data_IF_166767519839
#
_entry.id   IF_166767519839
#
_cell.length_a   1.000
_cell.length_b   1.000
_cell.length_c   1.000
_cell.angle_alpha   90.00
_cell.angle_beta   90.00
_cell.angle_gamma   90.00
#
_symmetry.space_group_name_H-M   'P 1'
#
loop_
_entity.id
_entity.type
_entity.pdbx_description
1 polymer ?
#
# COMPACT_ATOMS: atom_id res chain seq x y z
N UNK A 1 -21.96 -13.81 -7.22
CA UNK A 1 -22.64 -12.29 -7.70
C UNK A 1 -22.33 -11.45 -6.85
N UNK A 2 -20.95 -10.55 -6.58
CA UNK A 2 -20.94 -9.45 -5.43
C UNK A 2 -20.66 -8.24 -6.18
N UNK A 3 -21.87 -7.33 -5.23
CA UNK A 3 -21.67 -5.94 -5.68
C UNK A 3 -20.85 -5.38 -4.63
N UNK A 4 -19.72 -4.52 -4.52
CA UNK A 4 -19.27 -3.95 -3.88
C UNK A 4 -19.50 -2.66 -4.01
N UNK A 5 -20.28 -2.34 -2.83
CA UNK A 5 -20.35 -0.68 -2.89
C UNK A 5 -19.35 -0.08 -1.86
N UNK A 6 -18.34 0.25 -2.29
CA UNK A 6 -17.49 1.62 -1.50
C UNK A 6 -17.16 2.30 -2.64
N UNK A 7 -17.83 3.49 -2.55
CA UNK A 7 -17.83 4.22 -3.53
C UNK A 7 -16.77 5.32 -3.06
N UNK A 8 -15.46 5.46 -2.51
CA UNK A 8 -14.55 6.17 -2.68
C UNK A 8 -14.34 7.07 -3.80
N UNK A 9 -14.74 8.20 -3.25
CA UNK A 9 -14.25 9.21 -3.92
C UNK A 9 -12.95 9.74 -4.87
N UNK A 10 -12.53 9.38 -5.81
CA UNK A 10 -11.08 9.41 -6.83
C UNK A 10 -11.18 11.23 -6.43
N UNK A 11 -10.34 11.85 -5.91
CA UNK A 11 -10.09 12.87 -6.31
C UNK A 11 -9.23 13.18 -4.83
N UNK A 12 -7.64 12.70 -5.45
CA UNK A 12 -7.01 13.18 -4.30
C UNK A 12 -5.19 13.02 -5.03
N UNK A 13 -5.17 14.05 -6.01
CA UNK A 13 -3.59 14.52 -6.37
C UNK A 13 -2.73 14.93 -5.07
N UNK A 14 -2.36 13.77 -4.60
CA UNK A 14 -1.43 13.97 -3.58
C UNK A 14 -0.13 13.37 -3.89
N UNK A 15 0.44 14.78 -4.02
CA UNK A 15 2.08 15.25 -4.42
C UNK A 15 3.37 14.51 -3.54
N UNK A 16 3.17 13.19 -3.04
CA UNK A 16 3.92 12.36 -2.10
C UNK A 16 5.20 11.59 -3.36
N UNK A 17 4.68 11.47 -4.65
CA UNK A 17 5.63 12.09 -4.87
C UNK A 17 5.87 12.75 -5.83
N UNK A 18 5.91 13.97 -5.34
CA UNK A 18 7.32 14.76 -5.84
C UNK A 18 8.51 13.93 -6.34
N UNK A 19 8.65 13.45 -7.71
CA UNK A 19 9.61 12.86 -8.49
C UNK A 19 10.50 13.80 -8.47
N UNK A 20 11.52 13.26 -7.14
CA UNK A 20 12.48 14.09 -7.16
C UNK A 20 13.17 13.95 -8.72
N UNK A 21 13.83 15.26 -9.50
CA UNK A 21 14.49 15.00 -10.89
C UNK A 21 15.67 13.98 -11.25
N UNK A 22 16.42 13.24 -10.18
CA UNK A 22 17.33 12.68 -9.71
C UNK A 22 16.23 10.88 -10.20
N UNK A 23 14.99 10.91 -10.19
CA UNK A 23 14.35 9.15 -10.52
C UNK A 23 13.96 9.30 -12.05
N UNK A 24 13.10 11.06 -12.26
CA UNK A 24 12.59 10.81 -13.34
C UNK A 24 13.61 10.19 -14.70
N UNK A 25 15.17 10.86 -14.62
CA UNK A 25 16.13 10.63 -15.45
C UNK A 25 16.28 8.83 -15.45
N UNK A 26 16.61 8.24 -14.36
CA UNK A 26 16.75 6.91 -14.63
C UNK A 26 15.38 5.84 -14.93
N UNK A 27 13.71 6.67 -15.01
CA UNK A 27 13.38 5.92 -15.25
C UNK A 27 12.77 6.46 -16.76
N UNK A 28 13.06 7.51 -17.11
CA UNK A 28 13.09 7.59 -18.73
C UNK A 28 13.32 6.94 -19.30
N UNK A 29 13.71 6.13 -19.44
CA UNK A 29 14.06 4.76 -20.63
C UNK A 29 13.46 4.24 -20.53
N UNK A 30 12.72 3.91 -19.91
CA UNK A 30 11.63 2.69 -19.56
C UNK A 30 10.39 3.42 -19.96
N UNK A 31 10.10 4.83 -19.66
CA UNK A 31 8.97 5.30 -20.21
C UNK A 31 9.15 5.79 -21.65
N UNK A 32 9.85 6.25 -22.07
CA UNK A 32 10.44 6.51 -23.44
C UNK A 32 10.41 5.00 -24.37
N UNK A 33 10.95 3.89 -23.70
CA UNK A 33 10.71 2.50 -24.51
C UNK A 33 9.08 2.55 -24.80
N UNK A 34 8.25 2.55 -23.48
CA UNK A 34 6.82 2.32 -23.68
C UNK A 34 5.84 3.30 -24.77
N UNK A 35 6.51 4.58 -24.94
CA UNK A 35 5.92 5.62 -25.69
C UNK A 35 6.33 5.37 -27.22
N UNK A 36 7.39 5.13 -27.42
CA UNK A 36 8.11 5.02 -28.63
C UNK A 36 8.34 3.17 -29.27
N UNK A 37 7.73 2.35 -28.45
CA UNK A 37 8.00 0.69 -28.87
C UNK A 37 7.65 0.60 -30.52
N UNK A 38 8.31 -0.23 -30.90
CA UNK A 38 7.76 -0.31 -32.45
C UNK A 38 6.93 -1.45 -32.61
N UNK A 39 6.32 -2.12 -31.17
CA UNK A 39 5.75 -3.40 -31.03
C UNK A 39 4.12 -2.39 -30.46
N UNK A 40 3.37 -1.53 -31.09
CA UNK A 40 2.51 -1.30 -30.48
C UNK A 40 1.21 -1.41 -30.87
N UNK A 41 1.13 -2.70 -31.98
CA UNK A 41 0.41 -3.60 -31.71
C UNK A 41 0.21 -4.82 -31.23
N UNK A 42 1.28 -5.19 -30.26
CA UNK A 42 1.45 -6.36 -29.33
C UNK A 42 0.46 -5.96 -28.27
N UNK A 43 0.30 -7.09 -27.20
CA UNK A 43 -0.82 -6.85 -26.13
C UNK A 43 0.92 -6.87 -25.17
N UNK A 44 0.92 -5.59 -24.22
CA UNK A 44 1.49 -5.61 -23.19
C UNK A 44 1.89 -7.13 -22.30
N UNK A 45 1.11 -7.92 -22.30
CA UNK A 45 1.43 -9.40 -21.74
C UNK A 45 2.56 -9.72 -23.07
N UNK A 46 2.28 -10.08 -23.83
CA UNK A 46 3.36 -10.44 -25.13
C UNK A 46 4.41 -9.63 -25.40
N UNK A 47 4.54 -8.80 -24.27
CA UNK A 47 6.26 -8.71 -24.44
C UNK A 47 6.98 -9.25 -23.51
N UNK A 48 8.13 -10.07 -24.44
CA UNK A 48 8.79 -10.93 -23.87
C UNK A 48 9.60 -10.88 -22.86
N UNK A 49 10.60 -9.27 -22.61
CA UNK A 49 11.33 -8.98 -21.18
C UNK A 49 10.92 -8.15 -20.74
N UNK A 50 9.61 -8.18 -20.43
CA UNK A 50 8.93 -7.04 -19.68
C UNK A 50 8.90 -6.98 -17.92
N UNK A 51 9.89 -8.20 -17.32
CA UNK A 51 10.47 -7.97 -16.60
C UNK A 51 11.96 -7.59 -15.67
N UNK A 52 12.69 -7.69 -17.05
CA UNK A 52 13.89 -7.12 -16.67
C UNK A 52 14.09 -5.60 -17.70
N UNK A 53 12.91 -4.98 -18.86
CA UNK A 53 13.11 -4.31 -19.37
C UNK A 53 12.31 -3.22 -18.59
N UNK A 54 10.94 -3.29 -18.25
CA UNK A 54 10.22 -2.97 -17.45
C UNK A 54 10.12 -2.72 -16.09
N UNK A 55 10.02 -3.72 -15.44
CA UNK A 55 9.28 -3.87 -14.15
C UNK A 55 11.14 -3.95 -12.96
N UNK A 56 11.74 -4.70 -13.24
CA UNK A 56 12.98 -4.35 -12.93
C UNK A 56 13.89 -2.97 -12.48
N UNK A 57 13.38 -2.79 -13.60
CA UNK A 57 14.46 -0.44 -13.72
C UNK A 57 13.82 -0.14 -12.90
N UNK A 58 12.23 -0.17 -12.84
CA UNK A 58 11.44 0.59 -11.90
C UNK A 58 11.48 0.43 -10.54
N UNK A 59 11.30 -0.62 -9.86
CA UNK A 59 11.21 -0.95 -9.11
C UNK A 59 12.78 -1.04 -8.01
N UNK A 60 13.68 -1.22 -8.68
CA UNK A 60 15.36 -0.80 -8.57
C UNK A 60 15.47 0.96 -8.32
N UNK A 61 15.21 1.22 -9.19
CA UNK A 61 14.94 3.02 -9.01
C UNK A 61 14.11 3.13 -8.42
N UNK A 62 12.87 2.79 -7.76
CA UNK A 62 12.03 3.02 -6.14
C UNK A 62 12.91 3.09 -5.03
N UNK A 63 13.32 1.35 -4.89
CA UNK A 63 14.22 1.28 -3.77
C UNK A 63 15.52 2.11 -3.58
N UNK A 64 15.89 2.43 -4.69
CA UNK A 64 17.26 3.66 -4.73
C UNK A 64 16.96 4.62 -4.20
N UNK A 65 15.68 5.25 -4.55
CA UNK A 65 15.32 6.42 -3.90
C UNK A 65 14.66 6.49 -2.51
N UNK A 66 13.93 5.62 -2.44
CA UNK A 66 13.43 5.41 -0.91
C UNK A 66 15.02 5.31 0.28
N UNK A 67 15.61 4.33 -0.19
CA UNK A 67 17.12 4.63 0.69
C UNK A 67 17.17 5.90 0.17
N UNK A 68 17.82 6.35 -0.44
CA UNK A 68 18.43 8.02 -0.61
C UNK A 68 17.58 9.13 0.25
N UNK A 69 16.27 8.86 0.56
CA UNK A 69 15.34 9.68 1.00
C UNK A 69 15.67 9.53 2.56
N UNK A 70 15.93 8.15 3.17
CA UNK A 70 15.89 8.04 4.16
C UNK A 70 16.92 8.13 4.32
N UNK A 71 18.58 8.16 4.15
CA UNK A 71 19.43 8.69 4.64
C UNK A 71 19.56 10.11 4.75
N UNK A 72 18.59 11.09 4.30
CA UNK A 72 18.60 12.56 4.42
C UNK A 72 17.37 12.90 5.42
N UNK A 73 16.07 11.67 5.19
CA UNK A 73 15.11 12.44 6.37
C UNK A 73 14.92 11.18 7.11
N UNK A 74 15.12 10.85 8.05
CA UNK A 74 15.17 9.78 9.56
C UNK A 74 13.98 9.24 10.11
N UNK A 75 12.24 10.72 9.40
CA UNK A 75 11.52 10.31 9.92
C UNK A 75 10.58 9.64 8.76
N UNK A 76 11.62 9.41 7.37
CA UNK A 76 10.45 8.94 6.46
C UNK A 76 9.70 7.41 6.57
N UNK A 77 10.14 6.99 7.40
CA UNK A 77 9.13 5.38 7.77
C UNK A 77 8.02 5.86 7.80
N UNK A 78 7.76 6.91 9.02
CA UNK A 78 6.63 7.22 10.14
C UNK A 78 5.61 7.76 8.47
N UNK A 79 6.24 9.21 7.87
CA UNK A 79 5.47 9.61 6.88
C UNK A 79 4.86 8.47 5.80
N UNK A 80 5.69 7.40 5.54
CA UNK A 80 5.69 6.43 4.82
C UNK A 80 4.34 6.02 4.66
N UNK A 81 4.21 5.14 5.95
CA UNK A 81 3.34 4.61 6.84
C UNK A 81 1.99 5.50 6.43
N UNK A 82 2.13 6.82 6.83
CA UNK A 82 0.65 7.49 7.01
C UNK A 82 0.04 7.90 5.92
N UNK A 83 1.36 7.87 4.07
CA UNK A 83 0.96 7.90 3.20
C UNK A 83 0.32 6.77 2.71
N UNK A 84 0.43 5.83 3.06
CA UNK A 84 0.19 4.62 2.50
C UNK A 84 -1.26 3.98 2.92
N UNK A 85 -1.26 4.65 4.51
CA UNK A 85 -2.90 4.23 4.76
C UNK A 85 -3.83 5.34 5.11
N UNK A 86 -3.11 6.71 4.24
CA UNK A 86 -4.46 7.48 3.83
C UNK A 86 -4.45 8.96 5.12
N UNK A 87 -4.68 9.73 4.87
CA UNK A 87 -4.73 11.27 5.99
C UNK A 87 -5.91 10.95 7.11
N UNK A 88 -6.83 10.38 7.12
CA UNK A 88 -7.39 10.34 8.45
C UNK A 88 -7.57 8.65 9.11
N UNK A 89 -7.95 8.47 10.48
CA UNK A 89 -8.05 7.47 11.30
C UNK A 89 -9.65 6.67 10.33
N UNK A 90 -9.17 5.21 10.24
CA UNK A 90 -10.53 4.60 9.79
C UNK A 90 -10.70 3.03 10.58
N UNK A 91 -11.65 2.59 10.23
CA UNK A 91 -12.16 1.00 10.59
C UNK A 91 -12.15 0.25 9.81
N UNK A 92 -11.42 -0.83 9.50
CA UNK A 92 -11.33 -1.61 8.22
C UNK A 92 -12.46 -3.20 8.82
N UNK A 93 -13.62 -3.39 8.08
CA UNK A 93 -13.85 -4.49 8.60
C UNK A 93 -13.91 -5.42 7.65
N UNK A 94 -13.65 -6.39 8.16
CA UNK A 94 -12.86 -7.66 7.09
C UNK A 94 -14.19 -9.29 7.67
N UNK A 95 -14.77 -9.60 6.86
CA UNK A 95 -15.46 -10.91 7.11
C UNK A 95 -14.51 -11.76 6.47
N UNK A 96 -13.93 -13.09 7.33
CA UNK A 96 -13.35 -14.14 7.21
C UNK A 96 -14.48 -15.27 6.85
N UNK A 97 -14.58 -15.64 5.96
CA UNK A 97 -15.65 -16.97 5.79
C UNK A 97 -15.39 -17.98 6.30
N UNK A 98 -13.78 -18.11 6.39
CA UNK A 98 -13.31 -19.72 6.67
C UNK A 98 -13.40 -19.92 8.21
N UNK A 99 -13.78 -18.99 8.98
CA UNK A 99 -13.88 -18.51 10.61
C UNK A 99 -15.37 -18.23 10.69
N UNK A 100 -15.69 -17.67 9.65
CA UNK A 100 -17.20 -17.36 9.79
C UNK A 100 -17.37 -16.49 10.98
N UNK A 101 -16.43 -15.31 11.02
CA UNK A 101 -16.43 -13.99 11.86
C UNK A 101 -16.02 -12.85 11.08
N UNK A 102 -16.19 -11.94 11.71
CA UNK A 102 -15.98 -10.21 11.33
C UNK A 102 -14.94 -9.82 11.92
N UNK A 103 -14.11 -9.03 11.71
CA UNK A 103 -12.77 -8.59 12.15
C UNK A 103 -12.95 -7.35 11.85
N UNK A 104 -12.72 -5.93 12.92
CA UNK A 104 -13.17 -5.20 13.06
C UNK A 104 -11.49 -4.56 13.14
N UNK A 105 -11.11 -3.76 12.55
CA UNK A 105 -9.65 -3.28 12.77
C UNK A 105 -9.29 -1.51 12.76
N UNK A 106 -9.13 -1.19 14.03
CA UNK A 106 -9.37 0.30 14.17
C UNK A 106 -7.55 1.03 13.99
N UNK A 107 -7.55 1.57 12.78
CA UNK A 107 -6.07 2.17 12.39
C UNK A 107 -6.23 3.64 12.98
N UNK A 108 -5.85 3.69 14.12
CA UNK A 108 -5.87 4.89 15.04
C UNK A 108 -4.24 5.63 14.80
N UNK A 109 -4.05 6.22 13.40
CA UNK A 109 -2.70 6.35 13.10
C UNK A 109 -2.58 8.54 13.71
N UNK A 110 -3.30 8.88 13.95
CA UNK A 110 -3.58 10.47 13.80
C UNK A 110 -4.33 10.69 15.58
N UNK A 111 -4.37 9.42 16.69
CA UNK A 111 -5.01 9.82 17.65
C UNK A 111 -6.26 10.52 17.35
N UNK A 112 -7.20 10.42 16.49
CA UNK A 112 -8.82 11.12 16.23
C UNK A 112 -9.60 10.08 16.86
N UNK A 113 -9.78 8.99 17.39
CA UNK A 113 -10.41 7.96 17.67
C UNK A 113 -10.53 8.42 19.62
N UNK A 114 -11.63 8.29 19.81
CA UNK A 114 -11.96 8.69 21.43
C UNK A 114 -12.08 9.99 22.06
N UNK A 115 -12.38 11.35 20.88
CA UNK A 115 -13.03 12.31 21.14
C UNK A 115 -14.20 12.06 21.97
N UNK A 116 -13.94 12.20 23.31
CA UNK A 116 -15.30 12.11 23.90
C UNK A 116 -16.14 13.00 23.88
N UNK A 117 -17.38 12.93 23.57
CA UNK A 117 -18.42 14.20 23.55
C UNK A 117 -18.52 14.16 25.28
N UNK A 118 -18.81 14.55 25.94
CA UNK A 118 -18.71 15.27 27.39
C UNK A 118 -19.63 14.40 28.23
N UNK A 119 -20.80 13.91 27.56
CA UNK A 119 -22.13 13.54 27.98
C UNK A 119 -22.35 11.99 28.19
N UNK A 120 -21.27 10.61 27.36
CA UNK A 120 -21.65 9.74 27.62
C UNK A 120 -20.02 9.04 28.60
N UNK A 121 -20.32 8.12 29.38
CA UNK A 121 -18.99 7.54 30.03
C UNK A 121 -19.10 6.19 29.89
N UNK A 122 -18.66 6.10 28.18
CA UNK A 122 -18.28 4.87 27.72
C UNK A 122 -17.98 4.76 26.48
N UNK A 123 -16.59 5.95 26.00
CA UNK A 123 -15.87 5.46 25.26
C UNK A 123 -15.26 4.39 25.27
N UNK A 124 -14.88 3.60 24.12
CA UNK A 124 -13.86 3.17 24.16
C UNK A 124 -12.42 3.50 23.89
N UNK A 125 -11.52 3.42 24.89
CA UNK A 125 -10.19 4.04 24.36
C UNK A 125 -9.71 3.24 23.03
N UNK A 126 -9.11 3.75 21.97
CA UNK A 126 -8.56 3.31 20.83
C UNK A 126 -7.51 3.81 21.01
N UNK A 127 -6.79 2.80 21.50
CA UNK A 127 -4.93 2.94 21.39
C UNK A 127 -4.61 3.90 19.83
N UNK A 128 -3.30 4.59 20.38
CA UNK A 128 -2.74 5.09 18.75
C UNK A 128 -1.64 4.00 18.66
N UNK A 129 -1.54 3.65 17.17
CA UNK A 129 -0.97 3.23 16.29
C UNK A 129 0.86 2.99 16.91
N UNK A 130 1.74 2.41 17.06
CA UNK A 130 2.53 2.39 16.83
C UNK A 130 3.40 2.09 15.53
N UNK A 131 3.85 3.69 15.34
CA UNK A 131 4.54 4.01 14.11
C UNK A 131 6.04 3.74 13.72
N UNK A 132 6.19 3.34 12.35
CA UNK A 132 7.78 3.01 12.37
C UNK A 132 8.90 4.00 12.80
N UNK A 133 9.87 3.72 12.92
CA UNK A 133 11.21 4.18 13.28
C UNK A 133 12.46 4.49 11.76
N UNK A 134 12.42 3.23 11.68
CA UNK A 134 13.29 2.82 10.75
C UNK A 134 12.74 1.88 9.64
N UNK A 135 13.97 1.67 8.34
CA UNK A 135 13.68 0.40 8.10
C UNK A 135 14.03 -0.91 8.25
N UNK A 136 13.39 -1.91 8.20
CA UNK A 136 14.57 -3.18 8.15
C UNK A 136 15.04 -4.16 7.10
N UNK A 137 14.06 -3.94 6.07
CA UNK A 137 14.26 -4.64 4.80
C UNK A 137 13.26 -3.96 3.67
N UNK A 138 13.81 -3.37 2.34
CA UNK A 138 13.78 -3.27 1.69
C UNK A 138 13.95 -4.10 -0.01
N UNK A 139 13.58 -4.55 -0.58
CA UNK A 139 14.15 -5.36 -1.56
C UNK A 139 12.94 -6.08 -2.17
N UNK A 140 13.70 -6.71 -3.27
CA UNK A 140 12.65 -7.84 -3.95
C UNK A 140 12.63 -8.83 -3.51
N UNK A 141 11.02 -9.28 -3.19
CA UNK A 141 10.75 -10.40 -3.57
C UNK A 141 11.37 -11.65 -4.31
N UNK A 142 11.48 -12.89 -3.91
CA UNK A 142 12.33 -13.96 -4.55
C UNK A 142 11.75 -14.68 -5.43
N UNK A 143 12.22 -14.46 -6.85
CA UNK A 143 11.49 -15.09 -8.13
C UNK A 143 10.44 -14.20 -8.47
N UNK A 144 9.78 -12.94 -7.81
CA UNK A 144 9.24 -12.22 -8.07
C UNK A 144 9.59 -10.66 -8.50
N UNK A 145 9.99 -10.45 -9.92
CA UNK A 145 10.82 -9.42 -10.45
C UNK A 145 9.37 -8.02 -10.17
N UNK A 146 8.37 -8.48 -10.20
CA UNK A 146 7.50 -7.18 -10.44
C UNK A 146 6.94 -6.90 -9.19
N UNK A 147 7.43 -7.81 -7.96
CA UNK A 147 7.01 -7.35 -6.57
C UNK A 147 8.47 -6.85 -5.52
N UNK A 148 8.63 -6.45 -4.73
CA UNK A 148 8.86 -5.95 -3.21
C UNK A 148 8.77 -6.14 -2.29
N UNK A 149 9.18 -6.21 -1.06
CA UNK A 149 8.46 -6.18 -0.26
C UNK A 149 9.26 -5.55 0.93
N UNK A 150 8.55 -4.41 1.81
CA UNK A 150 9.20 -3.85 2.74
C UNK A 150 8.55 -4.10 4.36
N UNK A 151 10.24 -4.56 4.81
CA UNK A 151 9.74 -4.31 6.44
C UNK A 151 10.36 -3.69 6.89
N UNK A 152 9.35 -2.94 8.40
CA UNK A 152 9.66 -1.76 9.15
C UNK A 152 9.58 -2.09 10.59
N UNK A 153 10.31 -1.61 11.39
CA UNK A 153 10.32 -1.87 12.57
C UNK A 153 8.86 -1.82 13.51
N UNK A 154 8.07 -2.31 14.64
CA UNK A 154 6.84 -2.43 15.18
C UNK A 154 6.31 -3.12 14.14
N UNK A 155 6.39 -4.29 13.58
CA UNK A 155 5.47 -4.91 12.63
C UNK A 155 5.01 -4.57 11.63
N UNK A 156 5.16 -3.25 11.23
CA UNK A 156 4.57 -2.94 9.89
C UNK A 156 5.36 -3.34 8.68
N UNK A 157 4.64 -4.32 7.67
CA UNK A 157 5.26 -5.02 6.31
C UNK A 157 4.15 -4.16 5.21
N UNK A 158 4.91 -4.61 4.34
CA UNK A 158 4.11 -3.83 3.28
C UNK A 158 4.85 -4.55 2.16
N UNK A 159 3.69 -5.16 1.02
CA UNK A 159 4.30 -5.57 -0.46
C UNK A 159 3.93 -4.69 -1.65
N UNK A 160 4.76 -4.81 -2.47
CA UNK A 160 4.16 -3.61 -4.07
C UNK A 160 4.60 -4.35 -4.85
N UNK A 161 3.63 -4.23 -6.11
CA UNK A 161 3.25 -5.04 -6.92
C UNK A 161 3.13 -4.24 -8.18
N UNK A 162 4.05 -3.98 -9.25
CA UNK A 162 3.75 -3.21 -10.20
C UNK A 162 3.49 -3.64 -11.14
N UNK A 163 2.05 -3.50 -12.01
CA UNK A 163 1.42 -3.59 -12.89
C UNK A 163 1.26 -3.02 -13.87
N UNK A 164 0.63 -3.75 -15.18
CA UNK A 164 0.29 -2.57 -15.89
C UNK A 164 -1.40 -3.04 -16.34
N UNK A 165 -2.11 -1.32 -16.25
CA UNK A 165 -3.66 -1.19 -16.18
C UNK A 165 -4.02 -1.54 -17.08
N UNK A 166 -3.35 -1.54 -18.80
CA UNK A 166 -4.11 -1.47 -19.86
C UNK A 166 -3.07 -2.41 -20.70
N UNK A 167 -3.95 -3.15 -21.26
CA UNK A 167 -3.35 -4.22 -22.69
C UNK A 167 -2.64 -3.66 -23.92
N UNK A 168 -3.00 -2.49 -23.90
CA UNK A 168 -2.03 -1.47 -24.73
C UNK A 168 -0.25 -1.45 -24.48
N UNK A 169 0.43 -1.66 -25.11
CA UNK A 169 1.70 -1.01 -24.65
C UNK A 169 1.81 0.62 -24.62
N UNK A 170 1.59 1.02 -23.59
CA UNK A 170 1.68 2.39 -23.52
C UNK A 170 1.84 2.46 -21.24
N UNK A 171 2.40 3.98 -20.99
CA UNK A 171 2.81 3.79 -20.32
C UNK A 171 1.66 4.00 -19.49
N UNK A 172 1.26 2.83 -18.74
CA UNK A 172 -0.29 2.66 -17.79
C UNK A 172 0.10 1.66 -16.26
N UNK A 173 1.52 1.74 -16.06
CA UNK A 173 1.80 1.14 -14.94
C UNK A 173 1.21 1.56 -13.18
N UNK A 174 0.90 0.90 -12.41
CA UNK A 174 0.74 1.00 -11.21
C UNK A 174 1.25 0.36 -10.33
N UNK A 175 1.62 0.66 -8.78
CA UNK A 175 1.49 0.25 -7.73
C UNK A 175 0.23 -0.94 -7.28
N UNK A 176 -0.23 -1.97 -7.03
CA UNK A 176 -0.73 -3.37 -6.09
C UNK A 176 -0.20 -2.63 -5.25
N UNK A 177 -0.76 -2.22 -3.79
CA UNK A 177 0.03 -2.18 -1.99
C UNK A 177 -0.83 -2.91 -1.55
N UNK A 178 -0.39 -4.01 -0.83
CA UNK A 178 -1.15 -4.90 0.20
C UNK A 178 0.05 -5.01 1.45
N UNK A 179 -0.85 -4.65 2.71
CA UNK A 179 -0.20 -4.33 4.09
C UNK A 179 -0.16 -5.79 4.57
N UNK A 180 0.43 -6.09 4.59
CA UNK A 180 0.97 -7.76 5.13
C UNK A 180 0.92 -7.82 6.56
N UNK A 181 1.79 -6.96 7.22
CA UNK A 181 2.29 -7.26 8.65
C UNK A 181 1.74 -5.66 9.02
N UNK A 182 1.11 -6.06 10.36
CA UNK A 182 0.42 -4.60 11.15
C UNK A 182 1.01 -4.74 12.66
N UNK A 183 1.38 -3.66 13.14
CA UNK A 183 1.73 -3.46 14.70
C UNK A 183 0.68 -4.37 15.48
N UNK A 184 1.71 -4.89 16.70
CA UNK A 184 -0.24 -5.40 17.94
C UNK A 184 -0.60 -4.35 18.44
N UNK A 185 0.01 -3.10 18.25
CA UNK A 185 -1.12 -2.02 19.16
C UNK A 185 -2.13 -1.88 17.96
N UNK A 186 -2.06 -2.02 17.04
CA UNK A 186 -3.87 -1.75 16.73
C UNK A 186 -4.77 -2.95 17.46
N UNK A 187 -5.58 -2.28 17.39
CA UNK A 187 -6.68 -2.85 18.09
C UNK A 187 -7.50 -3.58 17.03
N UNK A 188 -8.11 -4.83 17.05
CA UNK A 188 -8.78 -6.21 16.62
C UNK A 188 -9.64 -6.30 17.71
N UNK A 189 -10.82 -5.97 16.75
CA UNK A 189 -11.95 -6.40 17.24
C UNK A 189 -12.78 -7.92 16.88
N UNK A 190 -13.20 -8.83 17.10
CA UNK A 190 -13.31 -10.36 16.40
C UNK A 190 -14.79 -10.19 16.94
N UNK A 191 -16.00 -10.17 15.76
CA UNK A 191 -17.39 -10.69 16.37
C UNK A 191 -17.79 -11.64 15.33
N UNK A 192 -17.80 -13.33 16.63
CA UNK A 192 -17.98 -14.23 16.27
C UNK A 192 -19.71 -14.37 15.69
N UNK A 193 -19.70 -15.10 14.32
CA UNK A 193 -20.92 -14.97 13.58
C UNK A 193 -22.01 -16.12 14.38
N UNK A 194 -23.31 -15.25 15.26
CA UNK A 194 -23.60 -15.92 15.65
C UNK A 194 -24.40 -17.49 15.00
N UNK A 195 -24.16 -19.01 15.21
CA UNK A 195 -24.87 -19.82 14.70
C UNK A 195 -26.25 -20.10 14.86
N UNK A 196 -26.75 -19.23 16.18
CA UNK A 196 -28.20 -19.30 16.40
C UNK A 196 -29.22 -18.46 16.58
N UNK A 197 -29.25 -18.17 15.29
CA UNK A 197 -30.46 -17.12 14.51
C UNK A 197 -30.93 -17.84 13.02
N UNK A 198 -31.23 -18.95 13.05
CA UNK A 198 -32.33 -19.53 11.99
C UNK A 198 -33.38 -19.52 13.05
N UNK A 199 -34.52 -18.37 12.71
CA UNK A 199 -35.82 -18.48 12.81
C UNK A 199 -36.51 -19.28 11.84
#
# INVERSE_FOLDING_TARGET
MTKENATQKKNNKHDFLVMCKPIHLKIQSVFDYLNNSPNKLLDFNELPDKEKDIYSPLLKAFINEIKRQYARQKNLPKKLVKHLLGKYDFYKIIYIDKEQNTQIRSYNLHATFGTVNQAQETAIIIPTASLPTRFIHLDFVPNNPNTIELYMNKGWQFIFRIHNTKNSIKPSLVFDIELIGIPITLTTSTCLGNKHLAL
#
